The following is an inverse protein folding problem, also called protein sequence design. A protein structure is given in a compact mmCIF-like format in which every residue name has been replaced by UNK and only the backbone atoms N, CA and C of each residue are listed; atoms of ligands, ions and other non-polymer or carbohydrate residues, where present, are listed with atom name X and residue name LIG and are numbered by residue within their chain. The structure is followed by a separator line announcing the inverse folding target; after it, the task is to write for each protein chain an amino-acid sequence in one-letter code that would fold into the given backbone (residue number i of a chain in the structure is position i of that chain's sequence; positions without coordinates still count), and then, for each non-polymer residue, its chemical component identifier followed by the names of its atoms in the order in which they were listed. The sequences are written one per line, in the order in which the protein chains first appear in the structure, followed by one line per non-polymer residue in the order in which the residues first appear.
data_IF_295942575474
#
_entry.id   IF_295942575474
#
_cell.length_a   1.000
_cell.length_b   1.000
_cell.length_c   1.000
_cell.angle_alpha   90.00
_cell.angle_beta   90.00
_cell.angle_gamma   90.00
#
_symmetry.space_group_name_H-M   'P 1'
#
loop_
_entity.id
_entity.type
_entity.pdbx_description
1 polymer ?
#
# COMPACT_ATOMS: atom_id res chain seq x y z
N UNK A 1 60.68 66.38 -47.48
CA UNK A 1 59.87 66.46 -46.21
C UNK A 1 59.23 65.00 -45.95
N UNK A 2 59.43 63.86 -45.66
CA UNK A 2 59.09 62.27 -45.67
C UNK A 2 58.30 61.87 -44.18
N UNK A 3 56.78 61.55 -44.68
CA UNK A 3 56.05 61.46 -43.78
C UNK A 3 55.49 59.81 -43.82
N UNK A 4 56.29 59.28 -43.02
CA UNK A 4 56.22 57.60 -43.02
C UNK A 4 54.76 57.18 -42.38
N UNK A 5 54.00 56.25 -43.28
CA UNK A 5 52.66 56.17 -42.52
C UNK A 5 52.93 54.89 -41.36
N UNK A 6 53.06 54.27 -40.72
CA UNK A 6 52.80 53.29 -39.75
C UNK A 6 51.55 52.14 -39.67
N UNK A 7 51.65 51.38 -40.41
CA UNK A 7 50.57 50.05 -40.50
C UNK A 7 50.59 49.14 -39.34
N UNK A 8 49.40 49.58 -38.79
CA UNK A 8 48.76 48.86 -37.54
C UNK A 8 48.17 47.36 -37.86
N UNK A 9 49.04 46.45 -37.19
CA UNK A 9 48.14 45.03 -37.86
C UNK A 9 47.45 45.01 -36.31
N UNK A 10 45.81 44.51 -36.70
CA UNK A 10 44.93 43.95 -35.87
C UNK A 10 45.01 42.77 -36.16
N UNK A 11 45.19 42.32 -35.14
CA UNK A 11 44.81 40.72 -34.90
C UNK A 11 43.57 39.83 -34.10
N UNK A 12 42.65 40.10 -35.43
CA UNK A 12 41.52 39.34 -34.84
C UNK A 12 41.29 38.14 -34.22
N UNK A 13 41.90 38.12 -32.34
CA UNK A 13 41.08 37.03 -31.68
C UNK A 13 40.01 36.33 -31.86
N UNK A 14 39.85 34.69 -32.67
CA UNK A 14 38.77 34.57 -32.78
C UNK A 14 38.23 33.63 -31.09
N UNK A 15 37.61 34.09 -30.18
CA UNK A 15 36.70 33.48 -29.20
C UNK A 15 35.77 32.53 -29.88
N UNK A 16 36.42 31.06 -30.09
CA UNK A 16 35.71 29.88 -29.83
C UNK A 16 34.79 29.87 -28.93
N UNK A 17 33.40 29.91 -28.52
CA UNK A 17 32.78 29.45 -27.78
C UNK A 17 32.00 28.33 -28.10
N UNK A 18 32.99 27.67 -27.14
CA UNK A 18 32.50 25.96 -26.23
C UNK A 18 31.01 26.02 -25.81
N UNK A 19 29.88 26.24 -26.60
CA UNK A 19 28.66 25.84 -25.61
C UNK A 19 28.83 24.14 -25.30
N UNK A 20 29.04 24.13 -23.80
CA UNK A 20 29.03 22.90 -23.04
C UNK A 20 26.93 22.51 -22.76
N UNK A 21 26.51 21.64 -23.72
CA UNK A 21 25.52 21.43 -23.28
C UNK A 21 25.26 20.91 -22.30
N UNK A 22 24.29 21.25 -21.09
CA UNK A 22 24.80 20.42 -19.58
C UNK A 22 23.74 18.60 -20.61
N UNK A 23 24.87 17.83 -20.42
CA UNK A 23 24.36 16.38 -20.42
C UNK A 23 23.36 16.33 -19.04
N UNK A 24 22.25 16.06 -19.44
CA UNK A 24 21.10 15.20 -18.17
C UNK A 24 21.64 14.50 -18.14
N UNK A 25 22.37 14.81 -16.63
CA UNK A 25 22.63 13.45 -15.47
C UNK A 25 21.21 12.99 -15.33
N UNK A 26 20.79 11.75 -15.92
CA UNK A 26 19.45 10.76 -15.60
C UNK A 26 19.83 10.79 -14.15
N UNK A 27 18.78 11.25 -13.21
CA UNK A 27 18.88 10.93 -12.00
C UNK A 27 18.69 9.46 -11.91
N UNK A 28 19.48 8.34 -11.53
CA UNK A 28 19.27 7.03 -11.06
C UNK A 28 18.27 7.07 -10.07
N UNK A 29 17.30 5.65 -10.21
CA UNK A 29 15.79 5.69 -9.46
C UNK A 29 16.61 6.12 -8.21
N UNK A 30 16.04 6.76 -7.33
CA UNK A 30 16.24 6.92 -6.29
C UNK A 30 15.78 5.77 -5.53
N UNK A 31 16.67 5.06 -4.90
CA UNK A 31 15.83 3.74 -3.83
C UNK A 31 14.86 3.20 -4.03
N UNK A 32 15.89 2.07 -4.59
CA UNK A 32 15.35 0.19 -4.17
C UNK A 32 15.37 0.50 -2.83
N UNK A 33 14.32 -0.06 -2.15
CA UNK A 33 14.21 -0.64 -0.86
C UNK A 33 14.96 -1.65 -0.59
N UNK A 34 16.36 -1.51 -0.31
CA UNK A 34 17.08 -2.58 0.43
C UNK A 34 16.49 -3.56 0.61
N UNK A 35 16.18 -4.79 0.21
CA UNK A 35 14.97 -5.60 1.28
C UNK A 35 16.37 -6.10 2.58
N UNK A 36 15.55 -4.57 3.45
CA UNK A 36 16.24 -5.24 5.02
C UNK A 36 15.90 -5.90 5.87
N UNK A 37 14.51 -6.38 5.44
CA UNK A 37 14.04 -7.60 5.66
C UNK A 37 13.60 -8.75 4.84
N UNK A 38 15.10 -9.72 4.91
CA UNK A 38 15.00 -11.10 4.48
C UNK A 38 13.67 -11.38 4.56
N UNK A 39 12.86 -12.11 3.04
CA UNK A 39 11.25 -12.37 3.29
C UNK A 39 11.78 -13.71 4.10
N UNK A 40 11.22 -13.35 5.25
CA UNK A 40 10.90 -14.87 6.33
C UNK A 40 10.24 -15.77 5.68
N UNK A 41 10.74 -17.18 5.59
CA UNK A 41 9.44 -18.29 5.78
C UNK A 41 8.27 -18.10 5.70
N UNK A 42 7.33 -17.82 4.43
CA UNK A 42 6.06 -17.33 4.26
C UNK A 42 5.72 -16.19 3.57
N UNK A 43 7.05 -15.51 3.37
CA UNK A 43 6.36 -14.05 2.60
C UNK A 43 6.19 -13.11 3.59
N UNK A 44 6.44 -13.02 4.67
CA UNK A 44 6.08 -11.91 5.82
C UNK A 44 7.14 -10.49 5.61
N UNK A 45 6.71 -9.55 5.32
CA UNK A 45 7.89 -8.31 4.76
C UNK A 45 7.21 -7.42 3.74
N UNK A 46 8.04 -6.46 3.55
CA UNK A 46 8.06 -5.45 2.78
C UNK A 46 8.42 -5.53 1.25
N UNK A 47 7.82 -5.95 0.10
CA UNK A 47 7.59 -6.23 -1.26
C UNK A 47 7.59 -5.31 -1.69
N UNK A 48 8.56 -5.09 -2.80
CA UNK A 48 8.03 -3.79 -4.03
C UNK A 48 7.56 -4.99 -5.42
N UNK A 49 6.38 -4.49 -5.83
CA UNK A 49 5.74 -5.53 -6.38
C UNK A 49 5.60 -5.05 -8.19
N UNK A 50 5.68 -3.81 -8.28
CA UNK A 50 5.56 -3.05 -9.60
C UNK A 50 6.14 -1.57 -9.41
N UNK A 51 7.48 -1.88 -10.35
CA UNK A 51 7.74 -0.73 -10.65
C UNK A 51 7.76 -0.14 -12.37
N UNK A 52 7.07 0.66 -12.53
CA UNK A 52 6.95 1.19 -13.60
C UNK A 52 7.54 1.85 -14.33
N UNK A 53 7.54 3.42 -13.55
CA UNK A 53 8.11 4.77 -13.34
C UNK A 53 8.23 5.32 -12.64
N UNK A 54 9.13 6.27 -12.17
CA UNK A 54 9.38 6.90 -10.92
C UNK A 54 8.44 8.34 -11.06
N UNK A 55 7.53 8.49 -12.36
CA UNK A 55 6.86 9.67 -12.48
C UNK A 55 5.39 9.17 -11.45
N UNK A 56 5.08 8.11 -11.61
CA UNK A 56 3.39 7.36 -11.71
C UNK A 56 3.75 7.06 -9.57
N UNK A 57 2.58 7.90 -9.43
CA UNK A 57 2.04 7.51 -7.73
C UNK A 57 2.93 5.97 -7.09
N UNK A 58 3.42 6.44 -5.80
CA UNK A 58 3.37 5.13 -4.78
C UNK A 58 2.14 4.73 -4.34
N UNK A 59 2.29 3.53 -3.86
CA UNK A 59 0.76 2.85 -3.47
C UNK A 59 1.53 1.93 -2.47
N UNK A 60 1.31 1.75 -1.30
CA UNK A 60 1.70 0.82 -0.70
C UNK A 60 0.08 -0.51 0.13
N UNK A 61 0.26 -1.13 0.11
CA UNK A 61 -0.74 -2.03 0.93
C UNK A 61 -0.40 -2.70 1.87
N UNK A 62 -1.13 -2.94 2.93
CA UNK A 62 -0.80 -3.20 4.36
C UNK A 62 -1.59 -4.36 4.68
N UNK A 63 -1.00 -5.68 4.97
CA UNK A 63 -2.29 -6.60 5.52
C UNK A 63 -1.69 -7.76 6.16
N UNK A 64 -2.00 -9.21 5.81
CA UNK A 64 -1.65 -10.22 6.31
C UNK A 64 -1.41 -10.78 5.23
N UNK A 65 -2.34 -12.38 5.20
CA UNK A 65 -2.29 -13.44 4.50
C UNK A 65 -3.17 -13.12 3.64
N UNK A 66 -3.99 -12.16 3.56
CA UNK A 66 -5.45 -12.08 2.84
C UNK A 66 -4.96 -11.54 1.71
N UNK A 67 -4.20 -10.00 2.23
CA UNK A 67 -3.22 -9.30 1.11
C UNK A 67 -2.23 -10.29 0.47
N UNK A 68 -1.72 -11.17 0.85
CA UNK A 68 -0.67 -12.43 0.02
C UNK A 68 -1.64 -12.94 -0.90
N UNK A 69 -3.19 -13.06 -0.61
CA UNK A 69 -3.95 -13.52 -1.33
C UNK A 69 -4.04 -12.95 -2.97
N UNK A 70 -4.66 -11.45 -2.80
CA UNK A 70 -5.06 -10.57 -3.38
C UNK A 70 -3.95 -9.44 -4.26
N UNK A 71 -2.99 -9.39 -3.80
CA UNK A 71 -2.43 -8.46 -4.31
C UNK A 71 -1.52 -8.30 -5.72
N UNK A 72 -1.20 -9.87 -6.16
CA UNK A 72 -0.43 -10.00 -7.51
C UNK A 72 -1.58 -9.76 -8.52
N UNK A 73 -2.87 -10.00 -8.35
CA UNK A 73 -3.80 -9.49 -8.69
C UNK A 73 -4.09 -7.82 -9.17
N UNK A 74 -4.30 -7.30 -8.01
CA UNK A 74 -4.37 -5.98 -7.82
C UNK A 74 -2.96 -5.50 -8.67
N UNK A 75 -1.95 -5.90 -8.41
CA UNK A 75 -0.96 -5.21 -9.29
C UNK A 75 -1.46 -5.90 -10.87
N UNK A 76 -1.76 -6.57 -11.30
CA UNK A 76 -1.94 -6.47 -12.57
C UNK A 76 -3.02 -5.16 -13.12
N UNK A 77 -3.80 -5.27 -12.33
CA UNK A 77 -5.01 -4.32 -12.46
C UNK A 77 -4.17 -3.18 -13.02
N UNK A 78 -3.53 -2.75 -11.52
CA UNK A 78 -3.18 -1.22 -11.58
C UNK A 78 -1.37 -1.26 -12.28
N UNK A 79 -1.30 -2.11 -12.99
CA UNK A 79 0.21 -1.96 -13.36
C UNK A 79 0.34 -0.62 -15.09
N UNK A 80 1.55 -0.03 -14.92
CA UNK A 80 1.70 1.17 -15.84
C UNK A 80 0.36 2.10 -15.23
N UNK A 81 -0.07 2.50 -13.94
CA UNK A 81 -0.64 3.35 -13.35
C UNK A 81 -0.13 4.15 -11.88
N UNK A 82 0.42 3.05 -11.08
CA UNK A 82 1.15 3.21 -9.86
C UNK A 82 2.64 2.40 -9.84
N UNK A 83 3.25 2.89 -9.07
CA UNK A 83 4.25 1.96 -8.12
C UNK A 83 3.36 1.29 -6.81
N UNK A 84 4.16 -0.18 -6.78
CA UNK A 84 3.05 -0.87 -5.59
C UNK A 84 3.82 -1.34 -4.83
N UNK A 85 3.67 -1.58 -3.72
CA UNK A 85 4.59 -2.02 -2.50
C UNK A 85 3.79 -2.63 -1.74
N UNK A 86 4.26 -3.66 -1.23
CA UNK A 86 2.97 -4.61 0.35
C UNK A 86 4.05 -4.69 1.10
N UNK A 87 3.55 -4.62 2.23
CA UNK A 87 3.54 -5.26 3.78
C UNK A 87 2.72 -5.84 3.94
N UNK A 88 3.34 -7.45 4.08
CA UNK A 88 2.86 -8.30 4.43
C UNK A 88 3.39 -8.93 5.97
N UNK A 89 2.40 -8.52 6.98
CA UNK A 89 2.99 -8.95 8.45
C UNK A 89 2.03 -9.61 9.17
N UNK A 90 2.65 -10.69 10.09
CA UNK A 90 1.16 -11.02 11.09
C UNK A 90 1.07 -10.38 12.28
N UNK A 91 1.69 -9.20 12.19
CA UNK A 91 1.50 -8.56 13.39
C UNK A 91 0.00 -7.52 13.40
N UNK A 92 -0.40 -7.63 14.65
CA UNK A 92 -1.59 -6.97 14.70
C UNK A 92 -1.15 -5.45 15.44
N UNK A 93 -2.68 -4.33 15.13
CA UNK A 93 -2.71 -3.20 15.99
C UNK A 93 -2.11 -3.10 17.28
N UNK A 94 -2.38 -4.32 18.58
CA UNK A 94 -1.97 -4.37 19.45
C UNK A 94 -0.25 -4.29 19.91
N UNK A 95 0.77 -4.88 18.96
CA UNK A 95 2.05 -5.24 19.20
C UNK A 95 2.37 -3.76 19.36
N UNK A 96 3.42 -3.85 20.28
CA UNK A 96 4.29 -2.80 20.46
C UNK A 96 5.21 -2.43 19.63
N UNK A 97 5.48 -3.17 18.86
CA UNK A 97 6.58 -3.05 18.04
C UNK A 97 6.64 -2.35 16.74
N UNK A 98 4.75 -2.33 16.06
CA UNK A 98 3.91 -2.06 15.21
C UNK A 98 4.28 -0.68 14.98
N UNK A 99 4.57 0.56 15.63
CA UNK A 99 5.31 1.71 15.30
C UNK A 99 6.15 2.12 14.91
N UNK A 100 7.31 1.14 15.70
CA UNK A 100 8.57 0.99 15.25
C UNK A 100 9.16 0.34 13.48
N UNK A 101 7.72 -0.66 13.29
CA UNK A 101 7.88 -0.99 11.98
C UNK A 101 7.72 0.07 11.11
N UNK A 102 6.46 0.41 11.44
CA UNK A 102 5.79 1.96 10.51
C UNK A 102 6.63 2.61 10.12
N UNK A 103 7.18 3.51 10.93
CA UNK A 103 8.46 4.21 11.04
C UNK A 103 9.84 3.79 10.18
N UNK A 104 10.31 2.60 10.69
CA UNK A 104 11.25 2.04 9.38
C UNK A 104 10.91 2.11 7.97
N UNK A 105 10.00 1.78 7.48
CA UNK A 105 9.22 1.86 6.10
C UNK A 105 8.86 3.01 5.63
N UNK A 106 8.00 3.80 6.57
CA UNK A 106 8.25 5.44 6.23
C UNK A 106 9.03 6.26 6.10
N UNK A 107 10.41 5.69 6.91
CA UNK A 107 11.47 6.72 6.37
C UNK A 107 12.37 6.34 4.68
N UNK A 108 12.05 4.97 4.35
CA UNK A 108 12.66 4.69 3.59
C UNK A 108 11.93 5.37 1.79
N UNK A 109 10.62 4.72 1.87
CA UNK A 109 9.87 5.54 0.76
C UNK A 109 8.57 6.43 1.42
N UNK A 110 8.05 7.72 0.39
CA UNK A 110 6.86 8.19 0.62
C UNK A 110 6.13 7.59 -0.02
N UNK A 111 4.32 7.33 0.29
CA UNK A 111 3.37 6.87 -0.49
C UNK A 111 2.54 8.43 -0.71
N UNK A 112 1.62 8.09 -1.86
CA UNK A 112 0.77 9.07 -2.66
C UNK A 112 -0.45 8.10 -1.20
N UNK A 113 -0.77 7.00 -1.87
CA UNK A 113 -2.05 6.07 -1.11
C UNK A 113 -1.67 4.84 -0.53
N UNK A 114 -2.35 4.47 0.97
CA UNK A 114 -2.05 3.51 1.62
C UNK A 114 -3.22 3.36 1.91
N UNK A 115 -3.30 2.10 1.47
CA UNK A 115 -4.65 0.69 1.23
C UNK A 115 -3.86 0.04 2.58
N UNK A 116 -4.94 0.02 3.79
CA UNK A 116 -4.32 -0.62 4.81
C UNK A 116 -5.49 -1.58 5.74
N UNK A 117 -5.58 -2.52 6.89
CA UNK A 117 -6.31 -3.65 6.72
C UNK A 117 -5.93 -3.03 8.73
N UNK A 118 -6.76 -3.23 9.89
CA UNK A 118 -6.47 -3.62 11.15
C UNK A 118 -5.29 -4.70 11.72
N UNK A 119 -4.81 -5.74 10.09
CA UNK A 119 -3.99 -6.58 10.17
C UNK A 119 -5.05 -7.98 11.04
N UNK A 120 -5.97 -7.62 11.20
CA UNK A 120 -7.51 -8.57 11.74
C UNK A 120 -7.90 -9.39 11.79
N UNK A 121 -7.15 -10.96 11.40
CA UNK A 121 -7.19 -12.09 11.36
C UNK A 121 -6.02 -11.96 13.13
N UNK A 122 -4.97 -11.30 13.02
CA UNK A 122 -4.30 -11.84 13.99
C UNK A 122 -4.60 -11.05 15.37
N UNK A 123 -5.96 -9.94 15.22
CA UNK A 123 -6.59 -9.38 16.34
C UNK A 123 -7.53 -10.06 17.13
N UNK A 124 -7.86 -10.78 15.93
CA UNK A 124 -9.35 -11.77 16.42
C UNK A 124 -9.55 -12.33 17.85
N UNK A 125 -8.00 -13.14 17.83
CA UNK A 125 -7.91 -14.14 18.78
C UNK A 125 -8.46 -13.80 20.18
N UNK A 126 -8.98 -14.35 20.70
CA UNK A 126 -9.11 -13.96 22.76
C UNK A 126 -8.14 -13.41 23.57
N UNK A 127 -7.50 -12.44 24.28
CA UNK A 127 -6.83 -12.31 24.70
C UNK A 127 -5.51 -11.33 24.08
N UNK A 128 -5.69 -11.72 22.57
CA UNK A 128 -4.63 -10.42 21.91
C UNK A 128 -5.00 -9.27 22.15
N UNK A 129 -6.18 -8.92 21.89
CA UNK A 129 -6.51 -7.18 22.33
C UNK A 129 -7.35 -7.54 23.39
N UNK A 130 -7.23 -7.21 24.57
CA UNK A 130 -8.05 -7.09 25.74
C UNK A 130 -9.84 -6.38 25.14
N UNK A 131 -10.76 -6.39 25.62
CA UNK A 131 -11.92 -5.89 25.66
C UNK A 131 -11.93 -4.54 26.03
N UNK A 132 -12.48 -3.60 24.96
CA UNK A 132 -12.46 -2.37 24.87
C UNK A 132 -11.22 -1.36 24.58
N UNK A 133 -10.19 -2.32 24.37
CA UNK A 133 -8.63 -1.76 23.90
C UNK A 133 -8.98 -1.77 22.21
N UNK A 134 -9.35 -2.91 21.70
CA UNK A 134 -9.83 -2.33 19.82
C UNK A 134 -9.91 -0.67 19.42
N UNK A 135 -10.71 -0.36 19.78
CA UNK A 135 -11.06 1.47 19.51
C UNK A 135 -9.70 2.17 19.49
N UNK A 136 -9.29 2.32 20.89
CA UNK A 136 -8.05 2.77 21.45
C UNK A 136 -6.43 2.74 20.57
N UNK A 137 -6.78 1.19 20.72
CA UNK A 137 -5.43 1.13 19.36
C UNK A 137 -5.70 1.29 17.98
N UNK A 138 -6.71 0.92 17.66
CA UNK A 138 -7.16 1.49 16.52
C UNK A 138 -7.38 3.05 15.78
N UNK A 139 -7.54 4.15 16.48
CA UNK A 139 -6.98 5.36 16.88
C UNK A 139 -6.09 5.76 16.53
N UNK A 140 -5.10 5.39 17.88
CA UNK A 140 -3.51 5.33 17.26
C UNK A 140 -2.58 4.67 16.52
N UNK A 141 -3.21 3.35 15.93
CA UNK A 141 -2.60 3.21 14.40
C UNK A 141 -2.96 3.64 13.46
N UNK A 142 -3.88 4.81 13.03
CA UNK A 142 -4.57 5.66 12.79
C UNK A 142 -4.01 6.59 12.93
N UNK A 143 -3.31 7.17 13.97
CA UNK A 143 -2.81 8.73 14.18
C UNK A 143 -1.06 8.59 13.49
N UNK A 144 -0.62 7.02 13.95
CA UNK A 144 0.55 6.75 13.61
C UNK A 144 1.21 6.16 11.81
N UNK A 145 -0.34 6.41 11.25
CA UNK A 145 -0.28 6.43 10.07
C UNK A 145 0.09 7.79 8.99
N UNK A 146 -0.84 8.76 9.79
CA UNK A 146 -0.86 9.95 9.65
C UNK A 146 0.40 10.83 9.88
N UNK A 147 1.55 10.55 11.09
CA UNK A 147 2.29 10.78 11.65
C UNK A 147 3.88 10.31 11.00
N UNK A 148 3.65 9.24 10.65
CA UNK A 148 4.90 8.57 9.71
C UNK A 148 4.57 8.83 7.94
N UNK A 149 3.41 9.43 7.66
CA UNK A 149 2.98 9.23 6.27
C UNK A 149 1.81 10.56 5.90
N UNK A 150 2.28 11.45 6.89
CA UNK A 150 1.48 12.81 6.22
C UNK A 150 0.67 12.99 4.75
N UNK A 151 1.55 12.61 3.84
CA UNK A 151 1.01 13.56 2.69
C UNK A 151 0.34 12.17 2.43
N UNK A 152 -0.02 11.20 2.35
CA UNK A 152 -1.00 9.87 2.00
C UNK A 152 -1.95 9.33 1.99
N UNK A 153 -2.59 9.76 1.25
CA UNK A 153 -3.98 9.65 1.24
C UNK A 153 -4.88 8.13 1.35
N UNK A 154 -5.20 8.32 2.79
CA UNK A 154 -5.80 6.43 3.36
C UNK A 154 -6.95 5.62 2.80
N UNK A 155 -6.96 4.73 2.67
CA UNK A 155 -7.66 3.45 2.48
C UNK A 155 -8.44 2.82 3.34
N UNK A 156 -9.21 2.28 4.27
CA UNK A 156 -9.43 1.04 4.62
C UNK A 156 -9.52 -0.06 4.18
N UNK A 157 -9.18 -1.43 4.27
CA UNK A 157 -10.08 -2.58 3.97
C UNK A 157 -10.35 -3.39 4.86
N UNK A 158 -12.01 -3.42 4.95
CA UNK A 158 -12.64 -4.54 6.11
C UNK A 158 -11.85 -5.65 6.42
N UNK A 159 -11.82 -6.15 7.81
CA UNK A 159 -11.92 -7.45 7.86
C UNK A 159 -12.81 -8.71 7.05
N UNK A 160 -12.47 -9.68 6.37
CA UNK A 160 -13.46 -10.49 5.85
C UNK A 160 -13.73 -11.05 6.88
N UNK A 161 -15.27 -11.85 6.79
CA UNK A 161 -15.37 -12.65 6.83
C UNK A 161 -14.67 -14.01 7.58
N UNK A 162 -15.55 -14.67 8.89
CA UNK A 162 -14.46 -15.84 9.42
C UNK A 162 -15.60 -16.88 9.63
N UNK A 163 -15.29 -18.16 9.14
CA UNK A 163 -16.55 -19.42 8.18
C UNK A 163 -15.81 -20.54 9.40
N UNK A 164 -16.41 -21.24 9.03
CA UNK A 164 -16.53 -22.40 10.00
C UNK A 164 -15.76 -23.23 8.66
N UNK A 165 -14.86 -24.61 9.88
CA UNK A 165 -14.41 -25.27 8.80
C UNK A 165 -14.95 -26.63 8.49
N UNK A 166 -16.08 -26.79 8.87
CA UNK A 166 -16.81 -28.34 8.30
C UNK A 166 -17.66 -27.82 7.74
N UNK A 167 -17.99 -28.75 6.31
CA UNK A 167 -19.57 -28.37 5.15
C UNK A 167 -20.56 -28.84 6.21
N UNK A 168 -21.55 -28.05 5.68
CA UNK A 168 -21.78 -26.77 4.90
C UNK A 168 -21.36 -25.74 5.81
N UNK A 169 -19.97 -24.79 4.98
CA UNK A 169 -19.11 -23.77 5.17
C UNK A 169 -20.49 -23.05 6.00
N UNK A 170 -20.37 -21.68 6.35
CA UNK A 170 -21.39 -20.77 7.35
C UNK A 170 -20.59 -19.79 7.91
N UNK A 171 -21.02 -18.57 8.29
CA UNK A 171 -20.39 -17.98 9.39
C UNK A 171 -19.54 -18.38 10.28
N UNK A 172 -18.48 -18.36 11.09
CA UNK A 172 -18.17 -18.82 12.41
C UNK A 172 -18.86 -18.44 13.49
N UNK A 173 -19.88 -19.32 14.23
CA UNK A 173 -20.67 -18.26 15.02
C UNK A 173 -20.48 -18.19 16.42
N UNK A 174 -18.71 -18.46 16.36
CA UNK A 174 -18.02 -18.00 17.89
C UNK A 174 -17.02 -16.57 17.45
N UNK A 175 -16.58 -16.63 16.85
CA UNK A 175 -15.61 -15.63 16.43
C UNK A 175 -16.37 -14.84 15.27
N UNK A 176 -16.90 -14.83 14.40
CA UNK A 176 -17.03 -13.52 12.87
C UNK A 176 -18.46 -12.75 13.72
N UNK A 177 -18.88 -13.10 14.86
CA UNK A 177 -19.57 -11.42 15.84
C UNK A 177 -18.34 -10.66 16.05
N UNK A 178 -16.96 -11.38 16.77
CA UNK A 178 -16.14 -10.29 16.63
C UNK A 178 -15.30 -9.59 15.78
N UNK A 179 -15.53 -9.84 14.77
CA UNK A 179 -14.96 -9.17 13.54
C UNK A 179 -16.18 -8.49 12.82
N UNK A 180 -17.55 -8.75 12.93
CA UNK A 180 -18.41 -7.76 12.61
C UNK A 180 -18.47 -6.54 13.70
N UNK A 181 -18.24 -6.47 14.55
CA UNK A 181 -17.90 -5.85 16.15
C UNK A 181 -17.16 -4.62 15.34
N UNK A 182 -16.21 -5.33 15.39
CA UNK A 182 -14.95 -4.63 15.28
C UNK A 182 -14.52 -3.86 13.92
N UNK A 183 -15.52 -4.46 12.73
CA UNK A 183 -15.38 -3.47 11.11
C UNK A 183 -16.54 -2.47 11.23
N UNK A 184 -17.97 -2.44 12.65
CA UNK A 184 -18.29 -1.32 12.87
C UNK A 184 -17.36 -0.52 13.58
N UNK A 185 -16.53 -0.72 14.50
CA UNK A 185 -15.91 -0.22 15.62
C UNK A 185 -14.86 0.70 14.38
N UNK A 186 -14.02 0.25 13.21
CA UNK A 186 -13.32 0.93 12.65
C UNK A 186 -14.86 1.80 11.24
N UNK A 187 -15.31 1.15 10.76
CA UNK A 187 -16.35 1.83 9.97
C UNK A 187 -16.47 3.78 10.57
N UNK A 188 -16.82 3.38 12.10
CA UNK A 188 -17.15 5.03 12.38
C UNK A 188 -15.48 5.44 12.66
N UNK A 189 -14.44 5.11 13.00
CA UNK A 189 -13.30 6.10 12.60
C UNK A 189 -13.41 6.30 11.67
N UNK A 190 -13.39 5.60 10.80
CA UNK A 190 -13.18 6.00 9.03
C UNK A 190 -13.59 7.06 8.72
N UNK A 191 -15.20 6.76 9.08
CA UNK A 191 -16.64 8.06 8.58
C UNK A 191 -16.03 9.18 9.34
N UNK A 192 -15.35 9.01 10.87
CA UNK A 192 -15.26 10.78 11.85
C UNK A 192 -13.91 11.21 10.84
N UNK A 193 -13.22 10.44 10.43
CA UNK A 193 -11.97 10.88 9.56
C UNK A 193 -11.51 11.32 7.93
N UNK A 194 -13.43 10.93 7.40
CA UNK A 194 -13.20 10.66 6.00
C UNK A 194 -12.60 10.00 5.19
N UNK A 195 -12.32 8.71 5.37
CA UNK A 195 -11.68 7.56 5.16
C UNK A 195 -12.02 7.06 4.40
N UNK A 196 -11.89 6.50 2.84
CA UNK A 196 -13.19 5.26 1.93
C UNK A 196 -12.56 4.47 2.59
N UNK A 197 -13.56 3.41 2.28
CA UNK A 197 -13.49 1.89 2.73
C UNK A 197 -13.46 0.28 1.55
N UNK A 198 -12.91 0.11 1.64
CA UNK A 198 -12.88 -1.26 0.85
C UNK A 198 -13.63 -2.68 1.86
N UNK A 199 -14.80 -2.93 0.60
CA UNK A 199 -15.65 -3.59 1.77
C UNK A 199 -15.36 -4.71 1.59
N UNK A 200 -14.16 -5.61 1.79
CA UNK A 200 -13.89 -6.92 1.66
C UNK A 200 -15.09 -7.76 2.61
N UNK A 201 -15.42 -7.33 3.75
CA UNK A 201 -16.44 -8.10 4.30
C UNK A 201 -17.86 -8.42 4.18
N UNK A 202 -18.70 -7.31 3.32
CA UNK A 202 -19.48 -6.85 2.44
C UNK A 202 -19.59 -7.94 0.88
N UNK A 203 -18.45 -7.49 0.48
CA UNK A 203 -18.22 -8.51 -0.86
C UNK A 203 -18.13 -10.14 -0.82
N UNK A 204 -17.80 -10.29 0.39
CA UNK A 204 -17.36 -12.23 0.86
C UNK A 204 -18.67 -12.80 1.58
N UNK A 205 -19.16 -12.05 2.81
CA UNK A 205 -20.29 -12.66 3.27
C UNK A 205 -21.40 -12.91 2.59
N UNK A 206 -21.95 -13.13 1.48
CA UNK A 206 -22.77 -13.48 0.77
C UNK A 206 -21.91 -14.53 -0.41
N UNK A 207 -20.98 -14.80 -0.12
CA UNK A 207 -20.24 -15.67 -1.18
C UNK A 207 -19.29 -16.91 -0.45
N UNK A 208 -19.88 -17.34 0.72
CA UNK A 208 -19.78 -18.32 1.14
C UNK A 208 -18.83 -19.61 0.84
N UNK A 209 -19.78 -19.95 -0.24
CA UNK A 209 -19.07 -20.77 -1.04
C UNK A 209 -17.47 -20.73 -1.66
N UNK A 210 -17.20 -19.49 -1.85
CA UNK A 210 -15.85 -19.04 -2.43
C UNK A 210 -14.72 -19.35 -0.67
N UNK A 211 -14.94 -19.61 0.14
CA UNK A 211 -14.02 -19.88 1.53
C UNK A 211 -13.22 -21.33 1.08
N UNK A 212 -12.04 -20.95 1.61
CA UNK A 212 -10.85 -22.71 1.20
C UNK A 212 -11.66 -23.56 2.28
N UNK A 213 -12.01 -23.13 3.30
CA UNK A 213 -12.43 -24.55 4.30
C UNK A 213 -11.58 -24.54 5.38
N UNK A 214 -10.45 -23.31 5.74
CA UNK A 214 -9.47 -23.34 6.82
C UNK A 214 -10.45 -22.36 7.54
N UNK A 215 -11.21 -21.60 7.80
CA UNK A 215 -11.57 -20.75 8.31
C UNK A 215 -10.94 -18.99 7.81
N UNK A 216 -10.32 -19.23 7.44
CA UNK A 216 -9.71 -17.72 7.15
C UNK A 216 -9.69 -17.41 5.98
N UNK A 217 -9.03 -18.13 5.18
CA UNK A 217 -8.76 -17.93 3.40
C UNK A 217 -9.34 -18.34 2.64
N UNK A 218 -9.52 -17.84 1.27
CA UNK A 218 -10.60 -17.43 0.20
C UNK A 218 -9.79 -18.29 -1.13
N UNK A 219 -10.84 -18.52 -2.03
CA UNK A 219 -10.54 -19.72 -3.12
C UNK A 219 -9.94 -18.26 -3.74
N UNK A 220 -9.05 -18.88 -5.32
CA UNK A 220 -8.83 -17.95 -6.39
C UNK A 220 -9.52 -16.91 -6.63
N UNK A 221 -11.03 -17.24 -6.66
CA UNK A 221 -11.81 -16.18 -7.43
C UNK A 221 -12.47 -15.00 -6.42
N UNK A 222 -12.37 -15.47 -5.19
CA UNK A 222 -12.64 -14.51 -4.02
C UNK A 222 -11.44 -13.37 -3.65
N UNK A 223 -10.15 -14.32 -4.32
CA UNK A 223 -9.35 -12.88 -4.24
C UNK A 223 -9.10 -12.21 -5.33
N UNK A 224 -9.16 -12.46 -6.41
CA UNK A 224 -9.67 -11.60 -7.12
C UNK A 224 -10.80 -10.49 -7.76
N UNK A 225 -11.99 -10.80 -6.64
CA UNK A 225 -13.11 -9.87 -6.15
C UNK A 225 -12.26 -8.80 -5.77
N UNK A 226 -11.65 -9.53 -3.84
CA UNK A 226 -10.91 -8.41 -3.26
C UNK A 226 -9.99 -7.21 -4.06
N UNK A 227 -9.23 -8.09 -5.19
CA UNK A 227 -8.22 -7.38 -5.49
C UNK A 227 -8.88 -6.43 -6.50
N UNK A 228 -10.19 -6.34 -7.22
CA UNK A 228 -10.47 -5.41 -7.68
C UNK A 228 -11.54 -4.26 -7.27
N UNK A 229 -11.98 -4.58 -5.59
CA UNK A 229 -12.77 -3.40 -5.03
C UNK A 229 -11.50 -2.76 -4.11
N UNK A 230 -9.55 -3.51 -3.62
CA UNK A 230 -8.18 -2.67 -3.67
C UNK A 230 -8.28 -1.79 -4.73
N UNK A 231 -8.45 -2.20 -5.81
CA UNK A 231 -7.56 -1.97 -7.04
C UNK A 231 -8.23 0.04 -7.40
N UNK A 232 -9.99 -0.57 -7.55
CA UNK A 232 -11.08 0.47 -7.53
C UNK A 232 -10.78 1.32 -6.92
N UNK A 233 -11.12 1.08 -5.62
CA UNK A 233 -10.39 2.36 -4.24
C UNK A 233 -9.08 2.90 -4.81
N UNK A 234 -8.33 2.54 -4.52
CA UNK A 234 -6.90 3.07 -5.38
C UNK A 234 -7.51 4.05 -6.34
N UNK A 235 -7.49 3.75 -7.45
CA UNK A 235 -7.95 4.11 -8.91
C UNK A 235 -8.75 5.21 -8.67
N UNK A 236 -9.88 5.22 -8.15
CA UNK A 236 -10.69 6.83 -6.92
C UNK A 236 -10.03 7.17 -6.90
N UNK A 237 -8.85 6.93 -5.96
CA UNK A 237 -8.52 8.20 -4.97
C UNK A 237 -7.72 8.82 -5.53
N UNK A 238 -6.26 7.75 -6.84
CA UNK A 238 -6.10 8.76 -7.52
C UNK A 238 -6.31 9.20 -9.21
N UNK A 239 -7.87 9.34 -9.05
CA UNK A 239 -8.37 9.90 -10.13
C UNK A 239 -8.40 9.30 -11.20
N UNK A 240 -7.80 7.73 -11.47
CA UNK A 240 -7.74 6.85 -12.81
C UNK A 240 -8.33 5.71 -13.25
N UNK A 241 -9.25 5.55 -14.03
CA UNK A 241 -9.91 4.43 -14.80
C UNK A 241 -8.84 2.95 -14.78
N UNK A 242 -10.09 2.02 -14.00
CA UNK A 242 -9.16 0.83 -14.10
C UNK A 242 -9.54 -0.41 -15.64
N UNK A 243 -8.85 -0.80 -16.34
CA UNK A 243 -9.01 -2.22 -17.52
C UNK A 243 -10.15 -2.26 -17.51
N UNK A 244 -11.15 -2.52 -18.18
CA UNK A 244 -12.77 -2.98 -18.18
C UNK A 244 -12.30 -4.66 -17.84
N UNK A 245 -12.85 -5.39 -16.89
CA UNK A 245 -12.69 -6.71 -16.54
C UNK A 245 -12.82 -7.40 -17.99
N UNK A 246 -12.67 -8.82 -18.11
CA UNK A 246 -13.14 -9.37 -19.44
C UNK A 246 -14.86 -9.64 -18.69
#
# INVERSE_FOLDING_TARGET
MSTRASAVIRRSVLLALFCISPSAIAAEPANRLKDTAKPKPGGWGVRQVLVADAALPHVLLIGDSILSGYHGKAAELLRGKVNLDVWITPRHIGVKDLPTDMKGIFAEQTYDVILFNDIGLHAWTPGRIPEGQYEPLMRAHLANLRRFAPKAKLIFASTTPMTTKTKPIALDPEFNPLIVERNQIVAKIMQENQIPIADFYGILVAKLDLAAGDRFHWTKTAYELLAREAAGRVAQTLDFSLPAGP
#
